data_IF_212769491212
#
_entry.id   IF_212769491212
#
_cell.length_a   1.000
_cell.length_b   1.000
_cell.length_c   1.000
_cell.angle_alpha   90.00
_cell.angle_beta   90.00
_cell.angle_gamma   90.00
#
_symmetry.space_group_name_H-M   'P 1'
#
loop_
_entity.id
_entity.type
_entity.pdbx_description
1 polymer ?
#
# COMPACT_ATOMS: atom_id res chain seq x y z
N UNK A 1 33.51 22.78 -63.17
CA UNK A 1 33.29 21.77 -62.74
C UNK A 1 33.30 21.13 -61.10
N UNK A 2 32.19 20.97 -60.70
CA UNK A 2 31.79 20.07 -60.60
C UNK A 2 32.56 18.84 -60.31
N UNK A 3 31.82 17.89 -58.75
CA UNK A 3 32.01 16.87 -57.96
C UNK A 3 32.20 16.57 -56.25
N UNK A 4 31.07 16.96 -56.65
CA UNK A 4 30.40 16.77 -55.09
C UNK A 4 30.12 14.95 -54.78
N UNK A 5 30.45 14.44 -53.31
CA UNK A 5 29.64 13.88 -52.26
C UNK A 5 29.89 12.06 -52.76
N UNK A 6 30.54 11.76 -52.15
CA UNK A 6 30.91 10.13 -51.85
C UNK A 6 29.92 9.56 -50.97
N UNK A 7 28.76 8.78 -51.61
CA UNK A 7 27.81 7.27 -51.11
C UNK A 7 27.83 7.26 -49.51
N UNK A 8 26.37 8.03 -48.80
CA UNK A 8 26.31 7.34 -47.16
C UNK A 8 25.64 5.91 -48.04
N UNK A 9 25.80 4.81 -48.08
CA UNK A 9 24.93 3.55 -47.65
C UNK A 9 23.86 3.52 -46.52
N UNK A 10 22.61 3.64 -46.77
CA UNK A 10 21.79 3.89 -45.85
C UNK A 10 21.61 2.90 -45.25
N UNK A 11 21.42 1.85 -44.09
CA UNK A 11 21.41 0.99 -43.74
C UNK A 11 19.86 0.67 -42.95
N UNK A 12 18.98 0.02 -42.68
CA UNK A 12 17.28 -0.26 -42.38
C UNK A 12 17.15 0.66 -41.07
N UNK A 13 15.98 0.58 -41.03
CA UNK A 13 15.79 0.44 -39.28
C UNK A 13 15.90 -0.67 -38.95
N UNK A 14 15.66 -1.16 -37.95
CA UNK A 14 15.87 -2.66 -36.98
C UNK A 14 14.05 -2.04 -36.55
N UNK A 15 13.27 -3.18 -37.06
CA UNK A 15 12.27 -2.26 -36.20
C UNK A 15 11.90 -3.42 -34.55
N UNK A 16 11.52 -2.39 -33.60
CA UNK A 16 12.14 -3.29 -32.14
C UNK A 16 10.57 -3.42 -32.08
N UNK A 17 10.10 -5.25 -32.32
CA UNK A 17 9.15 -5.47 -31.62
C UNK A 17 9.16 -5.58 -30.17
N UNK A 18 7.47 -5.19 -29.73
CA UNK A 18 7.16 -4.97 -28.72
C UNK A 18 7.76 -6.68 -27.39
N UNK A 19 8.20 -6.52 -26.38
CA UNK A 19 8.70 -7.55 -25.78
C UNK A 19 7.66 -7.66 -24.87
N UNK A 20 7.08 -8.90 -25.32
CA UNK A 20 5.73 -9.25 -24.08
C UNK A 20 6.57 -10.66 -23.51
N UNK A 21 6.95 -10.63 -22.61
CA UNK A 21 7.66 -11.45 -21.47
C UNK A 21 7.79 -11.12 -19.77
N UNK A 22 7.08 -11.19 -19.05
CA UNK A 22 7.49 -11.26 -17.56
C UNK A 22 6.25 -11.32 -16.48
N UNK A 23 4.92 -10.79 -17.11
CA UNK A 23 3.89 -10.80 -16.34
C UNK A 23 3.02 -11.88 -15.20
N UNK A 24 3.76 -13.44 -15.74
CA UNK A 24 3.42 -13.94 -15.04
C UNK A 24 3.56 -14.22 -13.84
N UNK A 25 4.62 -14.39 -13.15
CA UNK A 25 5.28 -14.12 -11.58
C UNK A 25 4.65 -13.59 -10.87
N UNK A 26 4.13 -12.13 -11.23
CA UNK A 26 3.83 -11.07 -10.29
C UNK A 26 2.14 -11.30 -10.12
N UNK A 27 1.82 -12.01 -11.54
CA UNK A 27 0.08 -12.16 -11.08
C UNK A 27 -0.17 -13.13 -10.03
N UNK A 28 0.49 -14.26 -9.99
CA UNK A 28 0.56 -15.51 -9.09
C UNK A 28 0.74 -15.17 -7.63
N UNK A 29 1.29 -14.07 -7.44
CA UNK A 29 1.68 -13.20 -5.91
C UNK A 29 0.95 -12.88 -5.58
N UNK A 30 -0.06 -11.88 -6.62
CA UNK A 30 -1.59 -11.35 -6.59
C UNK A 30 -2.25 -11.79 -5.89
N UNK A 31 -2.27 -13.22 -6.55
CA UNK A 31 -3.44 -14.18 -6.53
C UNK A 31 -3.56 -14.77 -4.96
N UNK A 32 -2.14 -15.29 -4.56
CA UNK A 32 -1.86 -15.93 -3.40
C UNK A 32 -2.19 -14.80 -2.30
N UNK A 33 -1.61 -14.12 -2.65
CA UNK A 33 -2.37 -13.03 -1.68
C UNK A 33 -3.30 -12.38 -0.89
N UNK A 34 -4.66 -12.53 -2.46
CA UNK A 34 -5.94 -12.87 -2.03
C UNK A 34 -6.11 -13.80 -1.27
N UNK A 35 -5.78 -14.97 -2.23
CA UNK A 35 -6.26 -16.19 -0.77
C UNK A 35 -6.03 -16.45 0.32
N UNK A 36 -4.91 -15.63 0.72
CA UNK A 36 -4.45 -16.14 2.09
C UNK A 36 -5.39 -15.09 3.04
N UNK A 37 -5.42 -13.24 2.27
CA UNK A 37 -6.38 -12.59 2.92
C UNK A 37 -8.05 -13.31 2.95
N UNK A 38 -8.52 -13.71 1.97
CA UNK A 38 -9.51 -14.18 2.07
C UNK A 38 -9.92 -15.37 2.62
N UNK A 39 -9.07 -15.97 2.99
CA UNK A 39 -9.00 -17.14 4.17
C UNK A 39 -8.62 -17.02 5.92
N UNK A 40 -8.16 -15.86 5.70
CA UNK A 40 -8.21 -15.16 7.34
C UNK A 40 -9.37 -15.38 7.92
N UNK A 41 -9.91 -15.72 9.03
CA UNK A 41 -11.41 -15.47 9.33
C UNK A 41 -11.31 -14.61 10.63
N UNK A 42 -9.99 -14.30 11.17
CA UNK A 42 -9.88 -13.30 12.42
C UNK A 42 -8.10 -12.07 11.99
N UNK A 43 -8.29 -11.57 12.73
CA UNK A 43 -6.98 -10.12 12.76
C UNK A 43 -5.50 -11.36 12.99
N UNK A 44 -5.34 -11.86 14.23
CA UNK A 44 -4.38 -13.12 14.35
C UNK A 44 -4.09 -13.81 13.59
N UNK A 45 -5.02 -14.38 12.34
CA UNK A 45 -4.94 -15.44 11.57
C UNK A 45 -4.54 -14.62 10.12
N UNK A 46 -5.11 -13.38 9.94
CA UNK A 46 -4.48 -12.44 8.77
C UNK A 46 -3.01 -12.24 9.45
N UNK A 47 -2.39 -11.61 10.43
CA UNK A 47 -0.92 -11.32 10.75
C UNK A 47 -0.13 -12.56 10.85
N UNK A 48 -0.57 -13.41 11.15
CA UNK A 48 0.09 -14.68 10.63
C UNK A 48 0.41 -14.97 9.30
N UNK A 49 -0.42 -15.21 8.55
CA UNK A 49 -0.31 -15.35 6.66
C UNK A 49 0.32 -14.32 6.11
N UNK A 50 0.21 -13.07 6.86
CA UNK A 50 1.14 -11.95 6.43
C UNK A 50 2.45 -11.89 6.84
N UNK A 51 3.08 -12.85 7.71
CA UNK A 51 4.14 -12.77 8.54
C UNK A 51 4.64 -13.90 7.74
N UNK A 52 4.00 -14.90 7.47
CA UNK A 52 4.68 -15.97 6.68
C UNK A 52 4.39 -15.46 4.72
N UNK A 53 4.60 -14.39 4.14
CA UNK A 53 4.08 -14.14 3.21
C UNK A 53 5.20 -13.91 2.24
N UNK A 54 5.67 -14.76 1.69
CA UNK A 54 7.18 -14.43 0.73
C UNK A 54 6.99 -13.74 -0.74
N UNK A 55 5.63 -13.43 -1.16
CA UNK A 55 5.34 -13.06 -2.13
C UNK A 55 5.81 -11.51 -2.90
N UNK A 56 5.90 -10.46 -1.91
CA UNK A 56 6.19 -9.15 -1.72
C UNK A 56 7.94 -8.82 -1.29
N UNK A 57 8.54 -8.15 -2.96
CA UNK A 57 9.34 -8.00 -2.40
C UNK A 57 10.52 -7.06 -1.05
N UNK A 58 9.45 -6.49 -0.95
CA UNK A 58 8.86 -5.22 -0.01
C UNK A 58 9.78 -5.69 1.35
N UNK A 59 9.54 -7.32 1.75
CA UNK A 59 9.47 -8.01 2.97
C UNK A 59 10.93 -8.42 3.17
N UNK A 60 11.95 -8.96 2.12
CA UNK A 60 12.96 -9.30 1.83
C UNK A 60 13.58 -7.57 2.42
N UNK A 61 13.66 -6.58 2.49
CA UNK A 61 14.34 -5.45 3.20
C UNK A 61 13.61 -5.02 4.20
N UNK A 62 12.64 -5.04 4.33
CA UNK A 62 12.30 -4.70 5.77
C UNK A 62 12.23 -5.33 7.14
N UNK A 63 12.50 -5.00 8.16
CA UNK A 63 13.08 -5.24 9.24
C UNK A 63 11.64 -5.85 10.00
N UNK A 64 10.59 -5.50 10.02
CA UNK A 64 9.56 -6.14 10.89
C UNK A 64 8.07 -6.03 9.56
N UNK A 65 7.25 -6.58 9.90
CA UNK A 65 5.74 -6.94 9.56
C UNK A 65 5.27 -5.86 10.58
N UNK A 66 4.76 -4.52 9.90
CA UNK A 66 3.83 -3.34 10.71
C UNK A 66 2.37 -3.55 10.21
N UNK A 67 2.23 -4.56 11.33
CA UNK A 67 0.60 -4.91 10.86
C UNK A 67 -0.33 -3.74 11.02
N UNK A 68 -0.80 -3.43 12.59
CA UNK A 68 -1.22 -2.59 12.95
C UNK A 68 -0.79 -2.12 14.14
N UNK A 69 -1.69 -0.58 14.79
CA UNK A 69 -1.62 -0.59 16.42
C UNK A 69 -3.37 0.17 16.50
N UNK A 70 -3.21 0.01 18.01
CA UNK A 70 -4.73 0.31 18.69
C UNK A 70 -5.88 -0.39 18.61
N UNK A 71 -6.98 0.08 18.69
CA UNK A 71 -8.76 -0.98 19.13
C UNK A 71 -9.06 -1.56 17.62
N UNK A 72 -9.10 -3.13 17.27
CA UNK A 72 -9.73 -3.04 16.65
C UNK A 72 -11.26 -3.34 16.72
N UNK A 73 -11.99 -2.59 18.04
CA UNK A 73 -13.13 -2.73 17.94
C UNK A 73 -13.12 -0.68 17.87
N UNK A 74 -12.59 -0.24 17.47
CA UNK A 74 -12.64 0.98 17.01
C UNK A 74 -14.21 1.23 16.38
N UNK A 75 -14.74 2.44 16.10
CA UNK A 75 -15.08 2.65 15.18
C UNK A 75 -14.62 3.97 14.03
N UNK A 76 -13.45 4.18 14.59
CA UNK A 76 -12.70 5.19 13.26
C UNK A 76 -11.38 4.12 13.04
N UNK A 77 -10.73 3.44 11.70
CA UNK A 77 -10.20 3.05 11.11
C UNK A 77 -8.84 4.11 10.41
N UNK A 78 -7.75 4.38 10.35
CA UNK A 78 -6.93 4.98 9.88
C UNK A 78 -5.92 4.39 9.13
N UNK A 79 -5.88 4.92 7.51
CA UNK A 79 -4.86 3.95 6.93
C UNK A 79 -3.95 5.08 6.20
N UNK A 80 -2.81 4.80 6.42
CA UNK A 80 -1.48 5.52 5.60
C UNK A 80 -0.87 4.35 4.62
N UNK A 81 0.31 5.28 3.78
CA UNK A 81 0.75 4.47 2.66
C UNK A 81 1.14 3.39 3.08
N UNK A 82 2.66 3.64 3.73
CA UNK A 82 4.02 2.26 4.18
C UNK A 82 4.49 2.99 5.15
N UNK A 83 5.18 1.77 6.07
CA UNK A 83 5.93 2.06 7.54
C UNK A 83 7.50 3.35 6.71
N UNK A 84 7.75 3.89 7.61
CA UNK A 84 8.90 4.90 7.60
C UNK A 84 9.68 4.14 8.29
N UNK A 85 10.99 4.64 8.84
CA UNK A 85 12.53 3.87 9.02
C UNK A 85 11.89 3.46 10.67
N UNK A 86 11.70 4.39 11.21
CA UNK A 86 10.51 3.90 12.99
C UNK A 86 9.91 3.03 13.18
N UNK A 87 8.60 2.79 12.16
CA UNK A 87 7.72 2.12 11.86
C UNK A 87 8.33 0.49 11.79
N UNK A 88 9.45 0.79 11.02
CA UNK A 88 10.25 -0.71 10.51
C UNK A 88 11.15 -1.18 11.68
N UNK A 89 11.56 -0.30 12.55
CA UNK A 89 12.15 -0.67 13.55
C UNK A 89 11.33 -0.99 14.79
N UNK A 90 10.14 -0.75 14.92
CA UNK A 90 9.89 -1.27 16.28
C UNK A 90 8.29 -2.12 15.86
N UNK A 91 7.92 -1.93 14.29
CA UNK A 91 6.88 -3.51 14.40
C UNK A 91 5.45 -2.86 14.68
N UNK A 92 5.49 -1.11 14.59
CA UNK A 92 4.27 -0.35 14.91
C UNK A 92 3.84 0.53 14.01
N UNK A 93 2.76 0.87 13.63
CA UNK A 93 2.59 2.13 12.61
C UNK A 93 2.59 3.44 13.14
N UNK A 94 2.88 3.96 12.48
CA UNK A 94 2.77 5.82 13.02
C UNK A 94 3.84 6.08 14.04
N UNK A 95 4.71 5.51 14.37
CA UNK A 95 5.76 5.87 15.83
C UNK A 95 6.74 6.90 15.30
N UNK A 96 7.02 7.34 14.18
CA UNK A 96 7.99 8.20 13.72
C UNK A 96 7.27 9.67 13.68
N UNK A 97 7.95 10.69 13.65
CA UNK A 97 7.69 12.37 13.64
C UNK A 97 5.80 12.33 13.08
N UNK A 98 5.89 11.58 11.61
CA UNK A 98 4.30 11.82 11.21
C UNK A 98 3.12 11.26 12.49
N UNK A 99 3.55 10.07 13.36
CA UNK A 99 2.97 9.39 14.41
C UNK A 99 2.71 10.28 15.38
N UNK A 100 3.59 11.11 16.01
CA UNK A 100 3.65 12.15 16.87
C UNK A 100 2.72 13.67 16.88
N UNK A 101 2.84 13.75 15.25
CA UNK A 101 1.76 14.66 14.67
C UNK A 101 0.47 13.93 14.65
N UNK A 102 0.25 12.76 14.20
CA UNK A 102 -1.10 11.93 14.88
C UNK A 102 -1.48 11.89 15.93
N UNK A 103 -0.99 11.41 17.29
CA UNK A 103 -0.89 11.58 18.17
C UNK A 103 -1.46 13.03 18.78
N UNK A 104 -0.56 14.10 18.49
CA UNK A 104 -0.89 15.67 18.98
C UNK A 104 -2.38 16.08 18.37
N UNK A 105 -3.35 15.62 16.93
CA UNK A 105 -4.06 15.55 16.23
C UNK A 105 -5.18 15.13 17.08
N UNK A 106 -5.26 13.70 17.60
CA UNK A 106 -5.93 12.88 17.97
C UNK A 106 -6.16 13.58 19.67
N UNK A 107 -5.00 13.99 20.49
CA UNK A 107 -5.28 14.56 21.50
C UNK A 107 -6.35 16.20 21.66
N UNK A 108 -5.92 16.91 20.43
CA UNK A 108 -6.47 18.08 20.33
C UNK A 108 -8.22 17.88 20.71
N UNK A 109 -8.39 16.53 19.60
CA UNK A 109 -10.30 16.67 20.04
C UNK A 109 -10.39 15.35 21.37
N UNK A 110 -9.53 15.17 21.83
CA UNK A 110 -9.68 14.15 23.37
C UNK A 110 -9.68 13.09 23.24
N UNK A 111 -9.20 12.44 22.01
CA UNK A 111 -8.79 11.09 22.07
C UNK A 111 -7.44 10.64 21.72
N UNK A 112 -7.48 9.18 21.83
CA UNK A 112 -5.73 9.14 21.46
C UNK A 112 -5.58 7.40 20.70
N UNK A 113 -4.63 6.92 20.72
CA UNK A 113 -4.30 5.73 19.72
C UNK A 113 -5.41 4.67 19.91
N UNK A 114 -5.54 4.76 21.46
CA UNK A 114 -7.00 3.62 21.77
C UNK A 114 -8.05 3.83 21.05
N UNK A 115 -8.50 4.83 20.45
CA UNK A 115 -9.88 5.70 20.03
C UNK A 115 -10.04 5.02 18.36
N UNK A 116 -8.86 4.03 17.84
CA UNK A 116 -8.79 4.43 16.96
C UNK A 116 -7.75 2.51 16.25
N UNK A 117 -8.47 2.28 14.96
CA UNK A 117 -7.66 0.88 14.30
C UNK A 117 -6.41 1.41 13.82
N UNK A 118 -5.32 1.31 13.86
CA UNK A 118 -4.08 2.27 12.92
C UNK A 118 -3.66 1.06 11.99
N UNK A 119 -3.50 1.47 10.79
CA UNK A 119 -3.02 0.35 9.98
C UNK A 119 -2.37 1.13 8.75
N UNK A 120 -1.58 0.54 7.60
CA UNK A 120 -0.71 1.24 6.07
C UNK A 120 -1.87 0.20 5.35
N UNK A 121 -1.78 0.80 3.72
CA UNK A 121 -1.64 0.17 2.72
C UNK A 121 -0.61 -0.95 2.36
N UNK A 122 0.67 -0.77 2.59
CA UNK A 122 1.53 -1.76 2.44
C UNK A 122 1.87 -1.74 4.28
N UNK A 123 2.19 -3.07 4.45
CA UNK A 123 2.96 -3.09 5.78
C UNK A 123 4.40 -3.74 5.50
N UNK A 124 5.25 -3.31 4.96
CA UNK A 124 6.62 -3.63 4.77
C UNK A 124 7.38 -2.28 4.75
N UNK A 125 8.19 -1.77 5.11
CA UNK A 125 8.73 -0.67 4.45
C UNK A 125 9.86 -1.01 3.27
N UNK A 126 9.40 0.19 2.14
CA UNK A 126 10.04 0.23 1.17
C UNK A 126 11.50 0.63 1.20
N UNK A 127 12.81 0.22 0.48
CA UNK A 127 13.75 0.68 0.49
C UNK A 127 13.91 2.04 0.25
N UNK A 128 15.05 2.62 1.26
CA UNK A 128 15.00 4.24 1.68
C UNK A 128 13.94 5.46 1.75
N UNK A 129 12.37 4.71 2.08
CA UNK A 129 11.29 5.56 2.05
C UNK A 129 10.91 5.76 1.01
N UNK A 130 11.28 4.96 -0.31
CA UNK A 130 10.87 5.83 -1.44
C UNK A 130 9.19 5.45 -2.00
N UNK A 131 8.63 5.66 -2.55
CA UNK A 131 6.89 5.33 -3.12
C UNK A 131 7.04 3.76 -3.37
N UNK A 132 6.01 3.10 -2.83
CA UNK A 132 5.63 2.17 -2.98
C UNK A 132 5.52 2.26 -4.93
N UNK A 133 5.70 0.72 -5.47
CA UNK A 133 5.42 0.40 -6.57
C UNK A 133 3.80 0.27 -7.04
N UNK A 134 3.02 0.55 -7.96
CA UNK A 134 1.98 -0.25 -8.44
C UNK A 134 1.84 -1.53 -8.46
N UNK A 135 2.75 -2.19 -8.50
CA UNK A 135 2.99 -3.54 -8.32
C UNK A 135 3.03 -4.12 -7.11
N UNK A 136 3.75 -3.56 -6.07
CA UNK A 136 3.47 -3.67 -4.59
C UNK A 136 2.24 -3.59 -3.79
N UNK A 137 1.40 -2.36 -4.56
CA UNK A 137 0.75 -2.13 -3.86
C UNK A 137 -0.55 -3.07 -4.25
N UNK A 138 -0.74 -3.50 -5.58
CA UNK A 138 -1.80 -4.47 -5.72
C UNK A 138 -1.22 -5.58 -5.05
N UNK A 139 -0.49 -6.62 -4.81
CA UNK A 139 -0.07 -7.60 -4.19
C UNK A 139 -0.30 -7.23 -2.69
N UNK A 140 -0.43 -6.04 -1.95
CA UNK A 140 -0.51 -5.98 -0.30
C UNK A 140 -1.86 -5.53 -0.51
N UNK A 141 -3.01 -4.97 -1.32
CA UNK A 141 -4.06 -4.53 -0.72
C UNK A 141 -5.17 -5.51 -0.77
N UNK A 142 -4.89 -7.05 -1.33
CA UNK A 142 -5.71 -7.65 -0.49
C UNK A 142 -6.03 -7.65 1.06
N UNK A 143 -4.81 -7.57 1.63
CA UNK A 143 -4.41 -7.62 3.05
C UNK A 143 -5.23 -6.33 3.90
N UNK A 144 -4.94 -5.21 3.13
CA UNK A 144 -5.46 -4.27 4.08
C UNK A 144 -7.21 -4.00 3.90
N UNK A 145 -7.89 -4.49 2.64
CA UNK A 145 -8.95 -4.82 2.40
C UNK A 145 -9.70 -5.86 3.19
N UNK A 146 -8.78 -7.06 4.01
CA UNK A 146 -9.31 -7.78 4.53
C UNK A 146 -9.00 -7.27 6.06
N UNK A 147 -8.72 -6.11 6.69
CA UNK A 147 -7.95 -6.04 7.62
C UNK A 147 -9.34 -5.08 7.68
N UNK A 148 -10.21 -4.07 6.88
CA UNK A 148 -11.23 -3.44 6.91
C UNK A 148 -12.16 -4.23 7.49
N UNK A 149 -11.94 -4.82 6.57
CA UNK A 149 -13.46 -6.18 6.25
C UNK A 149 -13.60 -6.81 8.05
N UNK A 150 -12.33 -7.32 8.72
CA UNK A 150 -12.20 -7.52 10.11
C UNK A 150 -12.20 -6.92 10.84
N UNK A 151 -12.20 -5.67 10.70
CA UNK A 151 -12.79 -4.57 11.79
C UNK A 151 -13.44 -4.12 11.88
N UNK A 152 -14.08 -3.88 10.36
CA UNK A 152 -15.37 -3.35 10.03
C UNK A 152 -15.87 -2.05 10.97
N UNK A 153 -14.71 -1.16 10.43
CA UNK A 153 -15.14 0.43 10.66
C UNK A 153 -16.15 1.31 10.54
N UNK A 154 -16.46 2.02 11.20
CA UNK A 154 -17.55 2.95 10.62
C UNK A 154 -17.22 3.80 9.98
N UNK A 155 -15.51 4.36 10.35
CA UNK A 155 -15.20 5.49 9.31
C UNK A 155 -13.61 5.22 9.10
N UNK A 156 -13.53 4.99 7.81
CA UNK A 156 -12.30 5.10 7.13
C UNK A 156 -11.29 6.21 6.81
N UNK A 157 -10.50 6.63 7.35
CA UNK A 157 -9.83 7.95 6.81
C UNK A 157 -8.55 7.53 6.59
N UNK A 158 -8.20 7.89 5.17
CA UNK A 158 -6.96 8.10 4.41
C UNK A 158 -6.23 9.12 4.43
N UNK A 159 -4.94 8.71 5.53
CA UNK A 159 -4.28 9.54 5.43
C UNK A 159 -2.94 9.75 4.76
N UNK A 160 -3.44 10.57 3.62
CA UNK A 160 -2.37 11.27 2.38
C UNK A 160 -3.32 10.79 0.84
N UNK A 161 -2.80 10.80 -0.14
CA UNK A 161 -2.68 11.05 -1.20
C UNK A 161 -3.03 9.32 -1.69
N UNK A 162 -1.83 8.73 -1.33
CA UNK A 162 -1.66 7.40 -1.78
C UNK A 162 -2.69 6.37 -1.12
N UNK A 163 -2.57 6.36 0.33
CA UNK A 163 -3.96 5.49 0.72
C UNK A 163 -5.36 6.04 0.22
N UNK A 164 -5.65 7.39 -0.10
CA UNK A 164 -6.90 7.34 -0.79
C UNK A 164 -7.03 6.96 -1.95
N UNK A 165 -6.52 7.25 -2.63
CA UNK A 165 -6.23 6.52 -4.39
C UNK A 165 -6.09 5.15 -4.64
N UNK A 166 -5.62 4.44 -3.64
CA UNK A 166 -5.64 3.20 -3.59
C UNK A 166 -7.18 2.23 -2.85
N UNK A 167 -7.35 3.01 -1.75
CA UNK A 167 -8.60 2.26 -1.08
C UNK A 167 -10.01 2.96 -2.00
N UNK A 168 -10.01 4.24 -2.26
CA UNK A 168 -10.91 4.89 -3.44
C UNK A 168 -10.78 4.66 -4.93
N UNK A 169 -9.93 3.76 -5.37
CA UNK A 169 -9.95 3.02 -7.17
C UNK A 169 -9.73 4.56 -7.45
N UNK A 170 -9.43 5.57 -7.33
CA UNK A 170 -9.06 7.37 -7.85
C UNK A 170 -7.54 7.58 -8.50
N UNK A 171 -7.70 8.13 -9.58
CA UNK A 171 -6.42 8.74 -10.04
C UNK A 171 -6.30 10.41 -9.43
N UNK A 172 -7.21 10.93 -8.68
CA UNK A 172 -7.03 12.12 -7.97
C UNK A 172 -6.56 13.17 -7.34
N UNK A 173 -6.26 13.73 -7.13
CA UNK A 173 -5.00 14.90 -6.20
C UNK A 173 -5.63 14.78 -4.80
N UNK A 174 -4.61 14.48 -3.73
CA UNK A 174 -5.73 14.66 -2.51
C UNK A 174 -6.40 15.55 -2.21
N UNK A 175 -5.77 17.20 -2.89
CA UNK A 175 -6.57 18.61 -2.52
C UNK A 175 -8.31 18.89 -3.07
N UNK A 176 -8.13 17.37 -3.63
CA UNK A 176 -9.76 17.25 -4.25
C UNK A 176 -10.34 16.24 -3.06
N UNK A 177 -9.93 15.28 -3.04
CA UNK A 177 -10.62 14.66 -2.13
C UNK A 177 -10.88 14.67 -0.75
N UNK A 178 -9.55 15.56 -0.42
CA UNK A 178 -9.96 15.85 1.52
C UNK A 178 -11.35 16.26 1.90
N UNK A 179 -11.99 15.71 2.55
CA UNK A 179 -13.11 16.65 3.44
C UNK A 179 -14.36 16.32 2.53
N UNK A 180 -14.57 15.52 1.48
CA UNK A 180 -15.33 14.78 0.79
C UNK A 180 -15.99 13.28 1.25
N UNK A 181 -16.57 12.88 1.81
CA UNK A 181 -17.25 11.64 1.93
C UNK A 181 -17.37 10.42 0.71
N UNK A 182 -16.85 9.41 0.89
CA UNK A 182 -17.13 8.35 -0.10
C UNK A 182 -17.50 7.18 0.51
N UNK A 183 -18.32 6.19 -0.11
CA UNK A 183 -18.71 5.12 0.47
C UNK A 183 -17.54 4.12 0.11
N UNK A 184 -16.50 3.26 0.88
CA UNK A 184 -16.20 2.18 0.69
C UNK A 184 -16.89 0.83 0.94
N UNK A 185 -16.36 -0.18 0.17
CA UNK A 185 -17.68 -1.06 0.03
C UNK A 185 -16.70 -2.46 -0.09
N UNK A 186 -16.29 -3.24 0.53
CA UNK A 186 -15.56 -4.38 0.87
C UNK A 186 -16.04 -5.51 -0.04
N UNK A 187 -15.33 -6.74 -0.14
CA UNK A 187 -15.90 -7.78 -0.80
C UNK A 187 -16.82 -8.33 -0.27
N UNK A 188 -17.14 -8.29 1.31
CA UNK A 188 -18.31 -8.90 2.03
C UNK A 188 -19.34 -8.13 2.07
N UNK A 189 -19.72 -7.21 1.58
CA UNK A 189 -20.76 -5.89 1.30
C UNK A 189 -19.84 -4.73 2.49
#
# INVERSE_FOLDING_TARGET
SRGEAGDRANAPPVARSPSATTAVPDEAQAALARQLATTATTLDELRQHMAAFEGCNLKATAKNLVFADGNPEAAVMLVGEAPGRDEDIEGLPFVGRSGRLLDRMLAAIGLDRTSAYIANVIPWRPPGNRTPTPHETEICRPFIERQIELVDPKVLINLGGPSAKTLLNTSEGILRLRGNWRVHTTASG
#
